data_IF_462825384262
#
_entry.id   IF_462825384262
#
_cell.length_a   1.000
_cell.length_b   1.000
_cell.length_c   1.000
_cell.angle_alpha   90.00
_cell.angle_beta   90.00
_cell.angle_gamma   90.00
#
_symmetry.space_group_name_H-M   'P 1'
#
loop_
_entity.id
_entity.type
_entity.pdbx_description
1 polymer ?
#
# COMPACT_ATOMS: atom_id res chain seq x y z
N UNK A 1 3.91 21.69 -10.28
CA UNK A 1 5.05 20.91 -10.82
C UNK A 1 5.08 19.93 -11.88
N UNK A 2 6.86 19.49 -12.15
CA UNK A 2 6.82 18.88 -13.12
C UNK A 2 6.23 17.56 -12.92
N UNK A 3 6.46 16.62 -14.07
CA UNK A 3 6.19 15.21 -13.90
C UNK A 3 7.20 14.67 -13.38
N UNK A 4 8.70 14.95 -13.45
CA UNK A 4 9.67 14.28 -12.96
C UNK A 4 9.80 14.13 -11.92
N UNK A 5 9.30 15.82 -10.94
CA UNK A 5 9.40 16.09 -9.75
C UNK A 5 8.58 15.53 -8.49
N UNK A 6 7.25 15.18 -9.78
CA UNK A 6 6.35 14.26 -8.93
C UNK A 6 6.52 13.07 -9.25
N UNK A 7 6.98 12.77 -9.66
CA UNK A 7 7.86 11.11 -9.74
C UNK A 7 8.64 10.94 -8.72
N UNK A 8 9.73 11.52 -8.25
CA UNK A 8 10.59 11.78 -7.37
C UNK A 8 10.22 11.76 -5.57
N UNK A 9 9.08 12.46 -5.70
CA UNK A 9 7.99 11.91 -4.79
C UNK A 9 7.32 10.93 -4.33
N UNK A 10 6.60 10.76 -5.79
CA UNK A 10 5.97 9.13 -5.62
C UNK A 10 7.30 8.18 -5.42
N UNK A 11 8.07 8.02 -5.83
CA UNK A 11 8.83 7.29 -5.57
C UNK A 11 9.83 6.83 -3.79
N UNK A 12 10.20 8.50 -3.54
CA UNK A 12 10.15 8.36 -1.84
C UNK A 12 9.06 8.12 -1.18
N UNK A 13 8.02 8.42 -1.54
CA UNK A 13 6.62 8.24 -0.69
C UNK A 13 6.54 6.94 -0.65
N UNK A 14 7.22 5.85 -1.76
CA UNK A 14 6.86 4.44 -1.90
C UNK A 14 7.96 4.04 -1.57
N UNK A 15 8.91 4.65 -0.89
CA UNK A 15 10.46 3.65 -0.67
C UNK A 15 9.79 3.87 1.05
N UNK A 16 9.30 5.06 1.66
CA UNK A 16 8.77 5.16 2.96
C UNK A 16 7.96 4.59 3.59
N UNK A 17 6.73 3.96 2.69
CA UNK A 17 6.11 3.28 2.87
C UNK A 17 5.66 2.04 2.89
N UNK A 18 6.82 1.14 2.11
CA UNK A 18 7.23 0.11 2.47
C UNK A 18 8.59 -0.44 3.32
N UNK A 19 9.67 0.14 3.57
CA UNK A 19 10.74 0.31 4.36
C UNK A 19 9.68 0.30 5.60
N UNK A 20 8.87 1.80 6.40
CA UNK A 20 8.39 1.86 7.32
C UNK A 20 7.31 0.44 7.55
N UNK A 21 6.64 0.37 6.87
CA UNK A 21 5.77 -0.77 6.51
C UNK A 21 6.43 -1.90 7.09
N UNK A 22 6.72 -3.01 5.84
CA UNK A 22 7.08 -3.83 5.87
C UNK A 22 8.22 -3.99 6.81
N UNK A 23 9.21 -2.75 7.18
CA UNK A 23 10.54 -2.69 8.09
C UNK A 23 9.67 -3.10 9.67
N UNK A 24 8.65 -2.58 9.57
CA UNK A 24 7.82 -2.69 11.23
C UNK A 24 6.96 -4.31 11.34
N UNK A 25 7.11 -4.86 10.21
CA UNK A 25 6.64 -5.99 10.29
C UNK A 25 7.63 -7.15 10.84
N UNK A 26 8.96 -6.96 9.81
CA UNK A 26 10.32 -7.78 9.73
C UNK A 26 11.19 -7.41 11.12
N UNK A 27 11.42 -6.44 11.59
CA UNK A 27 11.88 -5.50 12.78
C UNK A 27 11.37 -5.93 14.06
N UNK A 28 10.54 -5.58 14.22
CA UNK A 28 9.94 -5.15 15.12
C UNK A 28 8.74 -5.65 15.99
N UNK A 29 7.72 -6.52 14.60
CA UNK A 29 6.96 -7.23 15.07
C UNK A 29 6.65 -8.35 15.91
N UNK A 30 7.92 -9.07 16.18
CA UNK A 30 7.85 -9.99 17.12
C UNK A 30 9.58 -9.63 18.22
N UNK A 31 10.11 -8.38 18.12
CA UNK A 31 11.12 -8.31 19.05
C UNK A 31 10.83 -9.08 20.26
N UNK A 32 12.11 -9.38 20.97
CA UNK A 32 11.71 -10.61 21.74
C UNK A 32 11.03 -9.94 23.32
N UNK A 33 10.01 -11.15 22.91
CA UNK A 33 8.79 -11.17 24.24
C UNK A 33 7.98 -9.98 24.35
N UNK A 34 8.37 -8.72 23.54
CA UNK A 34 6.93 -7.41 23.78
C UNK A 34 7.34 -6.68 22.47
N UNK A 35 7.39 -7.21 21.39
CA UNK A 35 6.91 -6.68 20.00
C UNK A 35 5.70 -5.66 20.12
N UNK A 36 5.80 -5.44 18.60
CA UNK A 36 4.86 -4.21 18.12
C UNK A 36 2.91 -5.33 18.22
N UNK A 37 3.24 -6.74 17.35
CA UNK A 37 2.49 -7.68 16.76
C UNK A 37 1.61 -6.79 16.11
N UNK A 38 1.29 -7.64 15.33
CA UNK A 38 0.45 -6.83 14.21
C UNK A 38 -0.50 -5.87 14.41
N UNK A 39 -0.92 -5.16 15.54
CA UNK A 39 -1.33 -3.90 15.58
C UNK A 39 -0.29 -3.04 15.62
N UNK A 40 0.71 -2.98 16.17
CA UNK A 40 1.77 -1.92 15.94
C UNK A 40 2.15 -1.82 14.38
N UNK A 41 2.20 -3.06 13.79
CA UNK A 41 2.60 -2.96 12.08
C UNK A 41 1.53 -2.27 11.46
N UNK A 42 0.25 -2.67 11.39
CA UNK A 42 -0.78 -1.78 11.01
C UNK A 42 -0.78 -0.49 11.45
N UNK A 43 -0.31 0.32 12.68
CA UNK A 43 -0.39 1.73 12.68
C UNK A 43 1.00 1.92 11.88
N UNK A 44 2.02 0.88 12.16
CA UNK A 44 3.17 1.65 10.92
C UNK A 44 2.77 1.62 10.08
N UNK A 45 2.09 1.14 9.37
CA UNK A 45 1.64 1.50 7.92
C UNK A 45 0.99 2.58 7.63
N UNK A 46 -0.16 2.93 8.24
CA UNK A 46 -0.83 4.01 8.62
C UNK A 46 -0.14 4.96 8.91
N UNK A 47 0.58 5.38 9.33
CA UNK A 47 1.98 6.45 10.01
C UNK A 47 2.47 6.91 8.90
N UNK A 48 3.32 5.91 8.17
CA UNK A 48 4.00 6.20 6.94
C UNK A 48 3.21 6.66 5.68
N UNK A 49 2.34 6.43 5.21
CA UNK A 49 1.20 7.25 4.58
C UNK A 49 0.28 8.54 5.14
N UNK A 50 0.23 8.64 6.30
CA UNK A 50 -0.41 9.87 6.93
C UNK A 50 0.95 11.38 6.74
N UNK A 51 2.14 10.77 7.35
CA UNK A 51 3.22 11.61 7.29
C UNK A 51 3.66 11.54 5.95
N UNK A 52 3.95 11.03 5.02
CA UNK A 52 4.01 10.98 3.43
C UNK A 52 2.68 12.09 2.93
N UNK A 53 1.12 11.96 3.54
CA UNK A 53 0.50 12.90 2.65
C UNK A 53 1.38 14.26 3.30
N UNK A 54 1.36 14.40 4.35
CA UNK A 54 1.80 15.84 4.42
C UNK A 54 3.11 16.14 4.10
N UNK A 55 4.29 15.45 3.79
CA UNK A 55 5.30 15.71 3.47
C UNK A 55 5.77 16.06 1.87
N UNK A 56 4.60 15.07 1.32
CA UNK A 56 4.55 15.04 -0.55
C UNK A 56 3.15 15.34 -0.89
N UNK A 57 2.05 15.63 -0.03
CA UNK A 57 0.62 15.83 -0.85
C UNK A 57 0.76 17.06 -1.78
N UNK A 58 1.13 18.13 -1.32
CA UNK A 58 1.23 19.21 -2.43
C UNK A 58 2.56 19.24 -3.56
N UNK A 59 3.34 18.35 -3.53
CA UNK A 59 4.26 17.74 -4.76
C UNK A 59 3.41 17.14 -5.81
N UNK A 60 2.78 15.99 -5.27
CA UNK A 60 2.71 14.92 -6.30
C UNK A 60 1.36 13.69 -6.22
N UNK A 61 0.59 14.65 -4.96
CA UNK A 61 -0.94 14.26 -4.75
C UNK A 61 -0.54 12.94 -3.73
N UNK A 62 0.42 12.80 -3.27
CA UNK A 62 1.07 11.27 -2.60
C UNK A 62 -0.30 10.19 -3.15
N UNK A 63 0.17 9.54 -3.67
CA UNK A 63 -0.70 8.06 -4.28
C UNK A 63 0.18 7.18 -4.00
N UNK A 64 1.52 6.94 -4.11
CA UNK A 64 2.23 6.45 -3.72
C UNK A 64 2.06 4.35 -3.34
N UNK A 65 0.92 4.80 -4.70
CA UNK A 65 0.41 3.08 -4.96
C UNK A 65 -0.40 2.89 -6.23
N UNK A 66 -0.10 2.13 -7.10
CA UNK A 66 -0.48 1.87 -8.03
C UNK A 66 -2.01 1.76 -8.07
N UNK A 67 -2.90 0.58 -7.42
CA UNK A 67 -3.65 0.96 -7.05
C UNK A 67 -4.92 2.38 -7.32
N UNK A 68 -4.43 2.96 -5.80
CA UNK A 68 -4.73 4.71 -5.82
C UNK A 68 -4.60 5.69 -7.64
N UNK A 69 -3.65 5.10 -7.99
CA UNK A 69 -3.56 6.54 -9.30
C UNK A 69 -4.36 5.35 -9.91
N UNK A 70 -4.37 4.43 -10.40
CA UNK A 70 -6.14 3.77 -11.14
C UNK A 70 -6.91 4.34 -10.77
N UNK A 71 -7.54 4.24 -9.71
CA UNK A 71 -8.82 4.60 -9.27
C UNK A 71 -9.28 6.04 -9.23
N UNK A 72 -7.92 6.83 -9.08
CA UNK A 72 -8.16 8.37 -9.22
C UNK A 72 -8.19 9.09 -10.79
N UNK A 73 -7.16 7.79 -11.95
CA UNK A 73 -7.89 8.16 -12.79
C UNK A 73 -9.09 8.15 -13.58
N UNK A 74 -9.70 6.81 -12.64
CA UNK A 74 -10.78 6.46 -12.86
C UNK A 74 -12.19 7.22 -12.58
N UNK A 75 -11.61 8.01 -11.62
CA UNK A 75 -12.38 9.13 -10.71
C UNK A 75 -12.56 10.48 -11.21
N UNK A 76 -11.53 10.71 -12.52
CA UNK A 76 -11.33 12.05 -13.31
C UNK A 76 -10.33 12.44 -12.63
N UNK A 77 -9.81 12.30 -11.55
CA UNK A 77 -9.27 13.72 -10.55
C UNK A 77 -7.38 12.84 -10.61
N UNK A 78 -6.63 12.17 -11.68
CA UNK A 78 -5.69 12.37 -11.69
C UNK A 78 -5.88 11.94 -13.59
N UNK A 79 -4.52 12.28 -14.89
CA UNK A 79 -4.42 12.27 -15.84
C UNK A 79 -3.96 10.74 -16.46
N UNK A 80 -4.59 9.67 -17.12
CA UNK A 80 -4.35 8.76 -17.47
C UNK A 80 -2.86 9.09 -17.98
N UNK A 81 -2.55 9.99 -18.87
CA UNK A 81 -1.55 10.07 -19.66
C UNK A 81 0.10 9.85 -18.51
N UNK A 82 -0.40 10.02 -17.04
CA UNK A 82 0.72 10.09 -16.14
C UNK A 82 0.68 9.00 -15.53
N UNK A 83 0.18 7.78 -15.70
CA UNK A 83 -0.36 6.94 -14.53
C UNK A 83 0.96 5.73 -14.53
N UNK A 84 1.46 5.22 -15.90
CA UNK A 84 2.61 4.71 -16.22
C UNK A 84 3.88 5.09 -15.50
N UNK A 85 4.18 6.52 -15.68
CA UNK A 85 5.52 7.48 -15.13
C UNK A 85 5.21 6.94 -13.23
N UNK A 86 3.86 7.42 -13.09
CA UNK A 86 3.95 6.97 -11.30
C UNK A 86 4.36 5.95 -10.75
N UNK A 87 3.31 4.63 -11.46
CA UNK A 87 3.28 3.22 -11.40
C UNK A 87 4.80 2.89 -11.35
N UNK A 88 5.40 3.29 -12.34
CA UNK A 88 7.18 2.61 -12.42
C UNK A 88 7.71 4.14 -11.24
N UNK A 89 7.43 4.63 -10.72
CA UNK A 89 8.07 5.26 -10.20
C UNK A 89 7.69 4.66 -8.47
N UNK A 90 6.67 4.41 -8.15
CA UNK A 90 5.84 3.63 -6.80
C UNK A 90 6.67 2.05 -6.75
N UNK A 91 6.60 1.55 -7.80
CA UNK A 91 7.57 0.32 -7.95
C UNK A 91 8.85 0.12 -7.58
N UNK A 92 9.82 1.23 -8.47
CA UNK A 92 11.10 1.31 -7.81
C UNK A 92 11.32 1.90 -6.67
N UNK A 93 10.64 2.60 -5.99
CA UNK A 93 10.49 3.16 -4.90
C UNK A 93 10.09 2.13 -3.63
N UNK A 94 9.35 1.00 -3.94
CA UNK A 94 9.11 0.21 -2.97
C UNK A 94 10.42 -0.92 -3.13
N UNK A 95 10.83 -0.98 -3.72
CA UNK A 95 11.95 -2.19 -4.62
C UNK A 95 13.18 -1.44 -3.95
N UNK A 96 13.51 -0.68 -3.67
CA UNK A 96 14.60 0.47 -3.36
C UNK A 96 14.41 0.28 -1.62
N UNK A 97 12.97 0.95 -1.01
CA UNK A 97 12.80 0.38 0.41
C UNK A 97 12.88 -1.12 0.66
N UNK A 98 12.43 -1.95 0.15
CA UNK A 98 12.96 -3.39 0.39
C UNK A 98 14.25 -3.91 0.25
N UNK A 99 15.54 -3.16 -0.27
CA UNK A 99 16.08 -3.38 -0.53
C UNK A 99 16.70 -2.84 0.67
N UNK A 100 17.04 -2.01 0.90
CA UNK A 100 17.54 -1.31 2.25
C UNK A 100 17.27 -1.88 3.55
N UNK A 101 15.93 -2.27 3.15
CA UNK A 101 15.37 -3.32 4.29
C UNK A 101 16.12 -4.67 4.44
N UNK A 102 16.51 -5.13 3.70
CA UNK A 102 17.11 -6.51 3.37
C UNK A 102 18.31 -5.95 3.73
N UNK A 103 19.22 -5.37 3.23
CA UNK A 103 20.38 -4.90 3.98
C UNK A 103 20.46 -5.26 5.89
N UNK A 104 19.24 -4.40 6.20
CA UNK A 104 19.21 -4.11 7.93
C UNK A 104 19.18 -5.54 8.14
N UNK A 105 18.23 -5.92 8.09
CA UNK A 105 17.92 -7.76 8.28
C UNK A 105 19.25 -8.49 7.91
N UNK A 106 19.57 -8.24 6.91
CA UNK A 106 20.69 -9.38 6.94
C UNK A 106 22.11 -9.42 7.87
N UNK A 107 21.91 -8.10 8.16
CA UNK A 107 23.18 -7.69 9.48
C UNK A 107 23.14 -8.48 11.12
N UNK A 108 21.30 -9.09 11.33
CA UNK A 108 21.77 -10.05 12.00
C UNK A 108 22.01 -11.58 12.10
N UNK A 109 22.51 -12.05 12.60
CA UNK A 109 22.76 -13.58 12.45
C UNK A 109 21.77 -14.50 12.58
N UNK A 110 21.89 -15.12 11.12
CA UNK A 110 20.41 -16.38 10.75
C UNK A 110 19.80 -15.63 10.78
N UNK A 111 19.38 -14.37 10.28
CA UNK A 111 18.46 -14.08 9.12
C UNK A 111 18.22 -14.62 7.69
N UNK A 112 17.28 -15.26 7.28
CA UNK A 112 16.70 -15.73 6.36
C UNK A 112 15.31 -15.39 5.53
N UNK A 113 15.17 -15.74 4.14
CA UNK A 113 13.78 -15.08 3.85
C UNK A 113 12.64 -16.21 4.03
N UNK A 114 13.00 -17.49 4.96
CA UNK A 114 11.85 -18.40 4.58
C UNK A 114 10.48 -17.80 5.52
N UNK A 115 10.61 -16.79 6.69
CA UNK A 115 9.76 -16.12 6.93
C UNK A 115 8.84 -15.10 6.28
N UNK A 116 9.03 -15.19 5.18
CA UNK A 116 8.25 -14.70 3.92
C UNK A 116 8.46 -13.12 3.43
N UNK A 117 9.44 -12.67 4.76
CA UNK A 117 9.97 -10.90 4.39
C UNK A 117 8.39 -9.87 4.11
N UNK A 118 7.69 -10.13 4.78
CA UNK A 118 6.28 -9.68 4.79
C UNK A 118 5.71 -9.63 3.48
N UNK A 119 6.03 -10.34 2.62
CA UNK A 119 5.60 -11.02 0.95
C UNK A 119 3.71 -10.98 1.56
N UNK A 120 3.20 -10.90 0.39
CA UNK A 120 1.35 -10.51 0.53
C UNK A 120 1.76 -12.49 -0.19
N UNK A 121 0.57 -13.49 0.73
CA UNK A 121 0.00 -14.79 -0.07
C UNK A 121 -1.46 -15.01 0.44
N UNK A 122 -1.30 -16.30 -0.19
CA UNK A 122 -2.85 -17.16 0.31
C UNK A 122 -2.90 -18.58 0.31
N UNK A 123 -4.34 -18.95 0.83
CA UNK A 123 -3.97 -20.40 0.79
C UNK A 123 -2.55 -20.71 2.48
N UNK A 124 -1.47 -21.65 1.74
CA UNK A 124 -0.61 -22.24 2.23
C UNK A 124 0.40 -20.87 3.07
N UNK A 125 0.24 -19.85 2.42
CA UNK A 125 1.13 -18.46 2.86
C UNK A 125 -0.08 -17.33 2.93
N UNK A 126 -0.98 -17.51 3.32
CA UNK A 126 -1.74 -16.99 4.34
C UNK A 126 -1.59 -16.91 5.82
N UNK A 127 -1.42 -15.63 6.69
CA UNK A 127 -1.27 -15.95 8.19
C UNK A 127 -2.41 -16.61 8.24
N UNK A 128 -3.68 -16.36 8.53
CA UNK A 128 -4.26 -17.58 9.09
C UNK A 128 -5.43 -18.39 8.19
N UNK A 129 -4.54 -18.48 6.89
CA UNK A 129 -5.35 -20.12 6.28
C UNK A 129 -5.89 -19.49 5.26
N UNK A 130 -6.13 -18.52 4.96
CA UNK A 130 -7.67 -18.54 4.21
C UNK A 130 -7.34 -18.31 2.31
N UNK A 131 -8.20 -18.62 2.10
CA UNK A 131 -8.16 -19.32 0.55
C UNK A 131 -8.11 -17.94 -0.30
N UNK A 132 -7.37 -18.64 -1.85
CA UNK A 132 -7.20 -17.02 -2.70
C UNK A 132 -8.56 -16.44 -3.05
N UNK A 133 -9.85 -17.10 -3.20
CA UNK A 133 -11.06 -16.62 -3.43
C UNK A 133 -11.49 -14.88 -1.92
N UNK A 134 -11.43 -16.12 -0.38
CA UNK A 134 -11.37 -14.97 0.71
C UNK A 134 -10.03 -13.81 0.23
N UNK A 135 -9.00 -14.11 0.06
CA UNK A 135 -8.19 -12.79 0.22
C UNK A 135 -8.58 -11.92 -1.47
N UNK A 136 -8.91 -12.60 -2.88
CA UNK A 136 -9.14 -11.68 -3.58
C UNK A 136 -10.52 -10.54 -3.25
N UNK A 137 -11.53 -11.14 -2.45
CA UNK A 137 -12.52 -10.48 -2.05
C UNK A 137 -12.43 -9.48 -1.26
N UNK A 138 -11.28 -9.73 0.36
CA UNK A 138 -11.12 -8.95 0.97
C UNK A 138 -10.14 -7.74 0.52
N UNK A 139 -9.01 -8.04 -0.69
CA UNK A 139 -8.25 -7.19 -1.50
C UNK A 139 -9.40 -6.14 -2.09
N UNK A 140 -10.21 -6.75 -2.56
CA UNK A 140 -11.09 -5.62 -3.62
C UNK A 140 -12.04 -4.68 -2.80
N UNK A 141 -12.41 -5.41 -1.79
CA UNK A 141 -12.97 -4.49 -0.78
C UNK A 141 -12.07 -3.30 0.10
N UNK A 142 -11.36 -4.12 0.64
CA UNK A 142 -9.96 -2.76 1.12
C UNK A 142 -9.99 -1.87 0.53
N UNK A 143 -9.69 -2.19 -0.69
CA UNK A 143 -8.86 -1.17 -1.11
C UNK A 143 -10.23 -0.41 -1.82
N UNK A 144 -11.14 -1.15 -2.06
CA UNK A 144 -12.59 0.12 -2.41
C UNK A 144 -12.68 0.98 -1.32
N UNK A 145 -12.43 0.80 -0.05
CA UNK A 145 -13.15 1.55 0.68
C UNK A 145 -11.89 2.52 1.08
N UNK A 146 -10.30 2.01 1.24
CA UNK A 146 -9.55 2.84 1.03
C UNK A 146 -9.46 4.14 -0.13
N UNK A 147 -9.70 3.76 -1.02
CA UNK A 147 -10.12 5.10 -1.90
C UNK A 147 -11.12 5.73 -2.02
N UNK A 148 -11.79 5.27 -1.49
CA UNK A 148 -13.38 5.88 -1.44
C UNK A 148 -12.96 6.99 -0.26
N UNK A 149 -12.39 6.59 0.79
CA UNK A 149 -11.95 7.55 2.22
C UNK A 149 -11.20 8.52 1.47
N UNK A 150 -9.91 8.33 0.39
CA UNK A 150 -8.89 8.99 -0.03
C UNK A 150 -9.66 10.11 -1.21
N UNK A 151 -10.78 9.62 -1.72
CA UNK A 151 -11.21 10.61 -2.57
C UNK A 151 -12.52 11.37 -1.77
N UNK A 152 -13.20 10.81 -0.77
CA UNK A 152 -13.53 11.83 0.04
C UNK A 152 -13.23 12.79 1.43
N UNK A 153 -11.73 12.73 1.89
CA UNK A 153 -10.86 12.95 2.43
C UNK A 153 -10.29 14.81 1.34
N UNK A 154 -10.37 14.26 0.41
CA UNK A 154 -9.47 15.12 -0.81
C UNK A 154 -10.22 15.94 -1.25
N UNK A 155 -12.04 15.91 -1.59
CA UNK A 155 -13.13 16.46 -1.93
C UNK A 155 -12.96 17.68 -1.40
N UNK A 156 -13.06 18.82 -2.34
CA UNK A 156 -13.18 20.33 -1.95
C UNK A 156 -14.03 20.66 -1.00
N UNK A 157 -14.94 19.89 -0.64
CA UNK A 157 -15.88 19.82 0.52
C UNK A 157 -15.68 19.52 1.93
N UNK A 158 -15.06 18.73 1.83
CA UNK A 158 -14.12 18.23 3.00
C UNK A 158 -13.32 19.17 3.66
N UNK A 159 -13.01 18.85 5.09
CA UNK A 159 -12.41 19.61 5.82
C UNK A 159 -11.38 20.22 5.29
N UNK A 160 -10.25 21.39 5.52
CA UNK A 160 -8.93 21.47 4.76
C UNK A 160 -7.73 20.83 5.66
N UNK A 161 -6.77 20.47 5.36
CA UNK A 161 -5.53 20.19 5.98
C UNK A 161 -6.05 18.88 6.51
N UNK A 162 -7.10 18.14 7.16
CA UNK A 162 -7.43 16.96 7.59
C UNK A 162 -6.96 15.69 6.69
N UNK A 163 -7.06 15.84 5.60
CA UNK A 163 -6.80 14.25 4.09
C UNK A 163 -5.96 13.55 5.10
N UNK A 164 -4.87 14.04 5.07
CA UNK A 164 -3.33 13.30 5.28
C UNK A 164 -4.28 12.13 7.05
N UNK A 165 -4.71 12.48 7.96
CA UNK A 165 -5.17 11.78 8.99
C UNK A 165 -6.15 10.67 8.77
N UNK A 166 -6.91 11.32 8.19
CA UNK A 166 -7.71 10.38 7.86
C UNK A 166 -7.79 9.16 6.78
N UNK A 167 -6.90 9.69 5.63
CA UNK A 167 -6.13 8.92 4.65
C UNK A 167 -5.52 7.82 5.13
N UNK A 168 -4.54 8.19 6.24
CA UNK A 168 -3.59 7.37 7.61
C UNK A 168 -4.52 6.44 8.34
N UNK A 169 -5.08 6.85 8.72
CA UNK A 169 -6.14 6.18 10.00
C UNK A 169 -6.86 4.73 9.07
N UNK A 170 -7.73 5.32 7.82
CA UNK A 170 -8.13 4.58 7.12
C UNK A 170 -6.98 3.19 6.71
N UNK A 171 -5.73 3.47 6.71
CA UNK A 171 -4.41 2.32 6.35
C UNK A 171 -4.13 1.27 7.23
N UNK A 172 -4.56 2.37 8.61
CA UNK A 172 -4.33 1.57 9.87
C UNK A 172 -5.39 1.15 10.14
N UNK A 173 -6.92 0.59 9.66
CA UNK A 173 -7.92 0.41 9.98
C UNK A 173 -8.07 -0.97 9.32
N UNK A 174 -7.44 -0.76 7.85
CA UNK A 174 -8.02 -2.02 6.63
C UNK A 174 -6.32 -3.14 7.14
N UNK A 175 -5.42 -2.71 7.89
CA UNK A 175 -4.24 -3.21 8.01
C UNK A 175 -4.67 -4.28 9.17
N UNK A 176 -5.70 -3.90 10.05
CA UNK A 176 -5.72 -4.32 11.07
C UNK A 176 -6.63 -5.59 11.05
N UNK A 177 -7.82 -5.29 9.89
CA UNK A 177 -8.31 -6.32 9.30
C UNK A 177 -7.74 -7.36 8.84
N UNK A 178 -6.94 -7.09 7.57
CA UNK A 178 -6.52 -7.45 6.34
C UNK A 178 -5.04 -8.30 6.36
N UNK A 179 -4.23 -7.49 7.98
CA UNK A 179 -3.34 -8.53 7.79
C UNK A 179 -3.41 -10.20 7.97
N UNK A 180 -4.24 -10.46 9.15
CA UNK A 180 -4.97 -12.03 9.49
C UNK A 180 -4.91 -12.76 7.87
N UNK A 181 -5.12 -12.22 7.14
CA UNK A 181 -5.75 -12.67 5.88
C UNK A 181 -5.03 -12.56 5.17
N UNK A 182 -4.17 -12.41 4.21
CA UNK A 182 -3.03 -12.74 3.24
C UNK A 182 -2.07 -11.51 3.52
N UNK A 183 -1.77 -10.48 4.76
CA UNK A 183 -0.69 -10.07 4.99
C UNK A 183 -1.03 -8.49 4.42
N UNK A 184 -1.94 -8.06 3.82
CA UNK A 184 -2.78 -7.23 3.26
C UNK A 184 -1.69 -6.28 2.27
N UNK A 185 -2.61 -6.28 1.29
CA UNK A 185 -1.62 -5.50 0.31
C UNK A 185 -2.11 -3.92 -0.24
N UNK A 186 -3.69 -4.30 -0.51
CA UNK A 186 -4.16 -2.96 -1.32
C UNK A 186 -3.18 -1.81 -2.35
N UNK A 187 -2.20 -2.29 -2.65
CA UNK A 187 -1.09 -1.79 -3.13
C UNK A 187 -0.10 -2.62 -3.86
N UNK A 188 -0.05 -2.73 -5.37
CA UNK A 188 0.80 -3.18 -6.07
C UNK A 188 2.37 -3.28 -5.42
N UNK A 189 2.80 -1.60 -5.57
CA UNK A 189 3.91 -1.89 -5.47
C UNK A 189 4.58 -2.49 -4.09
N UNK A 190 3.90 -2.28 -2.72
CA UNK A 190 3.88 -2.75 -1.80
C UNK A 190 4.18 -4.10 -1.64
N UNK A 191 3.23 -5.06 -2.86
CA UNK A 191 3.74 -6.42 -2.70
C UNK A 191 4.76 -6.80 -3.77
N UNK A 192 4.81 -6.05 -4.45
CA UNK A 192 6.24 -6.40 -5.54
C UNK A 192 7.30 -6.14 -4.58
N UNK A 193 7.65 -4.86 -3.86
CA UNK A 193 8.68 -5.30 -3.45
C UNK A 193 9.11 -6.52 -2.47
N UNK A 194 8.44 -7.15 -1.67
CA UNK A 194 8.90 -7.85 -1.00
C UNK A 194 9.18 -9.53 -2.02
N UNK A 195 7.80 -9.40 -2.64
CA UNK A 195 7.96 -10.50 -3.49
C UNK A 195 9.63 -10.98 -4.40
N UNK A 196 10.11 -9.82 -5.49
CA UNK A 196 11.16 -9.92 -5.68
C UNK A 196 12.51 -10.35 -4.55
N UNK A 197 12.48 -10.15 -3.51
CA UNK A 197 13.10 -11.13 -2.58
C UNK A 197 13.07 -12.68 -2.59
N UNK A 198 12.05 -12.46 -1.78
CA UNK A 198 11.16 -13.97 -1.34
C UNK A 198 11.22 -15.15 -2.70
N UNK A 199 10.80 -14.32 -4.11
CA UNK A 199 10.92 -15.13 -5.17
C UNK A 199 9.74 -16.47 -5.16
N UNK A 200 10.18 -17.11 -6.04
CA UNK A 200 8.68 -18.80 -5.92
C UNK A 200 7.21 -18.38 -5.97
N UNK A 201 6.89 -19.29 -4.47
CA UNK A 201 5.68 -18.74 -4.06
C UNK A 201 4.92 -17.27 -3.80
N UNK A 202 5.98 -16.36 -3.43
CA UNK A 202 5.43 -15.28 -3.61
C UNK A 202 5.47 -14.06 -4.93
N UNK A 203 6.14 -14.67 -6.18
CA UNK A 203 6.19 -14.15 -7.51
C UNK A 203 5.11 -14.57 -8.28
N UNK A 204 4.72 -15.93 -8.04
CA UNK A 204 3.33 -16.99 -8.11
C UNK A 204 2.21 -16.24 -8.05
N UNK A 205 1.99 -15.69 -6.63
CA UNK A 205 0.86 -15.31 -6.52
C UNK A 205 0.53 -13.84 -6.39
N UNK A 206 1.55 -13.44 -6.82
CA UNK A 206 1.82 -11.63 -7.34
C UNK A 206 0.52 -10.88 -7.87
N UNK A 207 0.33 -11.63 -9.20
CA UNK A 207 -1.15 -11.18 -9.78
C UNK A 207 -1.99 -10.81 -9.10
N UNK A 208 -2.14 -11.60 -8.07
CA UNK A 208 -4.03 -11.44 -7.33
C UNK A 208 -3.71 -9.99 -6.64
N UNK A 209 -2.73 -9.27 -5.67
CA UNK A 209 -1.97 -8.30 -5.19
C UNK A 209 -2.19 -7.00 -6.51
N UNK A 210 -2.24 -7.69 -7.66
CA UNK A 210 -2.08 -6.25 -8.42
C UNK A 210 -3.79 -6.57 -9.16
N UNK A 211 -4.52 -7.78 -9.03
CA UNK A 211 -5.70 -7.50 -10.07
C UNK A 211 -6.53 -7.08 -9.20
N UNK A 212 -7.04 -7.51 -8.03
CA UNK A 212 -7.47 -7.17 -6.62
C UNK A 212 -7.32 -6.15 -5.70
N UNK A 213 -6.51 -5.57 -5.64
CA UNK A 213 -6.58 -3.70 -5.65
C UNK A 213 -6.74 -3.04 -6.80
N UNK A 214 -6.42 -2.77 -7.70
CA UNK A 214 -6.74 -2.30 -8.79
C UNK A 214 -8.28 -2.18 -9.58
N UNK A 215 -8.74 -3.55 -9.28
CA UNK A 215 -10.36 -3.40 -9.49
C UNK A 215 -11.05 -2.82 -8.24
N UNK A 216 -11.17 -3.21 -6.95
CA UNK A 216 -11.16 -2.06 -6.08
C UNK A 216 -11.42 -0.71 -6.02
N UNK A 217 -10.39 -0.42 -6.54
CA UNK A 217 -10.29 1.48 -6.75
C UNK A 217 -10.85 1.71 -7.40
N UNK A 218 -10.55 1.19 -9.00
CA UNK A 218 -11.54 1.45 -10.24
C UNK A 218 -12.76 1.67 -10.10
N UNK A 219 -13.09 0.60 -9.20
CA UNK A 219 -14.92 0.49 -8.93
C UNK A 219 -15.00 1.85 -7.66
N UNK A 220 -14.63 1.97 -6.75
CA UNK A 220 -14.56 3.15 -6.06
C UNK A 220 -14.13 4.45 -6.70
N UNK A 221 -13.36 4.97 -7.92
CA UNK A 221 -13.57 5.50 -8.44
C UNK A 221 -14.36 5.85 -9.29
N UNK A 222 -15.24 4.69 -9.51
CA UNK A 222 -16.27 5.21 -10.86
C UNK A 222 -17.70 5.38 -9.79
N UNK A 223 -17.85 4.82 -8.64
CA UNK A 223 -18.77 4.95 -7.49
C UNK A 223 -18.73 6.58 -7.30
N UNK A 224 -17.31 6.82 -6.66
CA UNK A 224 -17.35 7.96 -5.95
C UNK A 224 -17.64 9.00 -6.79
N UNK A 225 -17.28 9.38 -7.88
CA UNK A 225 -17.76 10.12 -9.50
C UNK A 225 -19.64 10.18 -9.62
N UNK A 226 -19.96 9.21 -9.20
CA UNK A 226 -21.18 8.92 -9.63
C UNK A 226 -21.99 9.39 -8.50
N UNK A 227 -21.83 9.22 -7.22
CA UNK A 227 -22.45 9.63 -5.81
C UNK A 227 -22.10 10.98 -5.85
N UNK A 228 -21.35 12.08 -6.01
CA UNK A 228 -20.71 13.33 -5.82
C UNK A 228 -20.99 13.91 -6.83
N UNK A 229 -20.95 13.64 -8.10
CA UNK A 229 -21.63 14.55 -9.41
C UNK A 229 -22.41 15.52 -8.91
N UNK A 230 -22.48 16.67 -9.13
CA UNK A 230 -23.06 18.03 -9.12
C UNK A 230 -23.99 17.81 -10.38
N UNK A 231 -25.49 17.61 -10.43
CA UNK A 231 -26.00 18.31 -11.30
C UNK A 231 -25.96 18.69 -11.91
#
# INVERSE_FOLDING_TARGET
>A
MSLGKRCGAEFFGTFWLVFGGTGSAILAAAFPNLGIGFAGVALAFGLTLLTMCYAIGHISGCHINPAVSVGLSVGGRFPVSELIPYVIAQVVGGLAGSAVLFVIASGKAGFDLSGGFAANGYGDHSPGGYTMGACFVAEVVLTFFFLFVILGATDKRAPQGFAGVAIGLSLTLIHLIGIPVDNLSVNPARSTAPAIFVRGWALEQLWLFWVAPIIGAAIAGAVYSWLFKEE
#
